data_IF_622634105968
#
_entry.id   IF_622634105968
#
_cell.length_a   1.000
_cell.length_b   1.000
_cell.length_c   1.000
_cell.angle_alpha   90.00
_cell.angle_beta   90.00
_cell.angle_gamma   90.00
#
_symmetry.space_group_name_H-M   'P 1'
#
loop_
_entity.id
_entity.type
_entity.pdbx_description
1 polymer ?
#
# COMPACT_ATOMS: atom_id res chain seq x y z
N UNK A 1 19.72 14.69 -7.19
CA UNK A 1 18.67 13.81 -7.03
C UNK A 1 17.73 14.32 -5.74
N UNK A 2 16.84 14.46 -6.14
CA UNK A 2 15.70 15.26 -4.78
C UNK A 2 15.15 13.38 -3.91
N UNK A 3 16.42 13.11 -2.91
CA UNK A 3 16.20 11.75 -2.53
C UNK A 3 15.23 11.92 -1.18
N UNK A 4 14.01 12.46 -1.49
CA UNK A 4 12.57 12.28 -0.42
C UNK A 4 11.40 11.88 -0.91
N UNK A 5 11.24 10.98 -2.12
CA UNK A 5 9.97 10.27 -2.45
C UNK A 5 9.59 9.55 -0.95
N UNK A 6 8.78 9.98 -0.19
CA UNK A 6 7.86 9.37 0.85
C UNK A 6 7.26 8.15 0.24
N UNK A 7 7.85 7.70 0.82
CA UNK A 7 7.12 6.00 0.86
C UNK A 7 6.55 5.35 1.80
N UNK A 8 5.22 4.53 2.07
CA UNK A 8 4.62 4.01 3.02
C UNK A 8 3.95 2.81 2.22
N UNK A 9 3.97 2.11 3.59
CA UNK A 9 3.28 0.28 3.14
C UNK A 9 2.32 -0.04 4.17
N UNK A 10 1.84 0.18 3.91
CA UNK A 10 0.07 -0.39 4.60
C UNK A 10 -0.11 -1.83 4.47
N UNK A 11 -0.08 -2.45 5.50
CA UNK A 11 0.11 -4.01 5.70
C UNK A 11 -2.10 -4.44 6.19
N UNK A 12 -2.46 -4.79 5.45
CA UNK A 12 -3.78 -4.90 5.45
C UNK A 12 -4.33 -6.81 6.13
N UNK A 13 -3.50 -7.46 5.66
CA UNK A 13 -3.39 -8.99 6.10
C UNK A 13 -1.92 -9.16 6.33
N UNK A 14 -2.02 -10.42 7.02
CA UNK A 14 -0.88 -11.05 8.11
C UNK A 14 -0.06 -12.03 6.56
N UNK A 15 -1.03 -12.41 5.41
CA UNK A 15 -0.89 -13.76 4.32
C UNK A 15 0.42 -13.27 3.60
N UNK A 16 0.89 -13.96 3.32
CA UNK A 16 2.36 -14.17 2.16
C UNK A 16 2.53 -12.92 1.03
N UNK A 17 2.94 -12.50 0.55
CA UNK A 17 2.71 -12.09 -1.14
C UNK A 17 3.42 -12.37 -1.64
N UNK A 18 2.34 -12.96 -2.84
CA UNK A 18 2.84 -13.68 -4.04
C UNK A 18 3.08 -12.81 -5.12
N UNK A 19 2.20 -11.41 -5.26
CA UNK A 19 3.09 -10.96 -6.49
C UNK A 19 2.03 -9.58 -5.97
N UNK A 20 3.24 -8.34 -6.96
CA UNK A 20 2.58 -7.13 -7.08
C UNK A 20 2.18 -6.51 -8.22
N UNK A 21 1.44 -5.54 -8.22
CA UNK A 21 0.77 -4.96 -9.65
C UNK A 21 0.32 -3.41 -9.46
N UNK A 22 0.86 -2.59 -10.17
CA UNK A 22 0.26 -1.21 -10.17
C UNK A 22 -0.53 -0.98 -9.98
N UNK A 23 -1.58 -0.19 -8.91
CA UNK A 23 -2.50 0.13 -9.25
C UNK A 23 -2.10 1.40 -10.36
N UNK A 24 -2.93 1.18 -11.39
CA UNK A 24 -3.22 2.18 -12.28
C UNK A 24 -3.72 3.80 -11.76
N UNK A 25 -3.59 4.76 -11.05
CA UNK A 25 -3.74 5.80 -10.33
C UNK A 25 -3.09 6.73 -11.16
N UNK A 26 -3.87 8.02 -11.50
CA UNK A 26 -3.32 9.79 -12.10
C UNK A 26 -2.15 9.95 -10.81
N UNK A 27 -2.22 9.58 -9.42
CA UNK A 27 -1.83 10.53 -8.18
C UNK A 27 -0.92 9.66 -7.30
N UNK A 28 0.11 9.65 -8.18
CA UNK A 28 1.35 8.70 -7.59
C UNK A 28 1.29 7.24 -7.87
N UNK A 29 2.54 6.56 -7.85
CA UNK A 29 2.51 5.21 -7.63
C UNK A 29 2.01 4.56 -6.36
N UNK A 30 1.03 3.83 -6.87
CA UNK A 30 0.55 2.69 -5.70
C UNK A 30 0.67 1.37 -6.42
N UNK A 31 1.06 0.43 -5.71
CA UNK A 31 1.24 -0.79 -5.70
C UNK A 31 0.79 -1.57 -4.71
N UNK A 32 0.00 -2.49 -5.27
CA UNK A 32 -0.89 -3.55 -4.78
C UNK A 32 -0.29 -5.02 -4.36
N UNK A 33 -0.20 -5.53 -3.56
CA UNK A 33 0.33 -7.00 -2.92
C UNK A 33 -0.80 -7.99 -2.60
N UNK A 34 -0.57 -8.87 -3.79
CA UNK A 34 -1.83 -10.41 -3.43
C UNK A 34 -1.06 -11.41 -2.91
N UNK A 35 -1.51 -11.92 -2.00
CA UNK A 35 -1.45 -13.30 -1.62
C UNK A 35 -1.66 -14.35 -3.12
N UNK A 36 -1.78 -15.39 -2.23
CA UNK A 36 -1.91 -16.51 -3.45
C UNK A 36 -3.03 -16.53 -4.23
N UNK A 37 -3.78 -16.53 -3.16
CA UNK A 37 -5.63 -16.32 -3.75
C UNK A 37 -5.66 -15.27 -4.23
N UNK A 38 -5.06 -14.52 -4.58
CA UNK A 38 -5.57 -13.38 -5.27
C UNK A 38 -6.09 -12.07 -4.43
N UNK A 39 -5.77 -12.32 -2.80
CA UNK A 39 -6.67 -11.28 -2.28
C UNK A 39 -5.42 -9.98 -2.08
N UNK A 40 -5.99 -9.03 -2.14
CA UNK A 40 -4.65 -7.64 -1.08
C UNK A 40 -4.26 -7.79 0.13
N UNK A 41 -3.11 -8.44 0.37
CA UNK A 41 -2.83 -8.06 1.34
C UNK A 41 -1.59 -7.15 2.17
N UNK A 42 -1.58 -5.70 1.02
CA UNK A 42 -0.82 -5.25 1.26
C UNK A 42 -0.78 -3.61 0.37
N UNK A 43 -0.53 -2.57 0.68
CA UNK A 43 -0.71 -1.33 -0.23
C UNK A 43 0.72 -0.55 -0.46
N UNK A 44 1.27 -0.44 -1.59
CA UNK A 44 2.59 0.58 -1.21
C UNK A 44 2.62 1.85 -1.78
N UNK A 45 2.70 2.60 -1.39
CA UNK A 45 2.41 4.11 -1.77
C UNK A 45 3.82 4.58 -1.77
N UNK A 46 4.15 5.46 -3.05
CA UNK A 46 5.22 6.04 -3.53
C UNK A 46 5.25 7.41 -4.07
N UNK A 47 6.03 8.50 -3.50
CA UNK A 47 5.66 9.48 -3.82
C UNK A 47 4.49 10.91 -3.85
N UNK A 48 3.35 10.27 -2.72
CA UNK A 48 2.51 11.06 -2.11
C UNK A 48 3.37 12.45 -0.65
N UNK A 49 2.73 13.80 -1.31
CA UNK A 49 3.58 14.39 -0.55
C UNK A 49 2.14 14.36 1.27
N UNK A 50 1.22 14.28 0.91
CA UNK A 50 0.23 13.72 2.44
C UNK A 50 -1.02 12.91 1.25
N UNK A 51 -1.22 11.89 2.79
CA UNK A 51 -2.12 10.86 2.30
C UNK A 51 -2.74 10.37 3.84
N UNK A 52 -4.12 9.81 4.05
CA UNK A 52 -4.85 9.63 4.54
C UNK A 52 -4.99 7.93 3.97
N UNK A 53 -4.96 6.93 5.17
CA UNK A 53 -5.16 5.12 5.08
C UNK A 53 -5.84 5.32 4.47
N UNK A 54 -7.27 5.85 5.32
CA UNK A 54 -8.90 5.62 5.16
C UNK A 54 -9.02 5.66 3.56
N UNK A 55 -8.19 7.25 3.50
CA UNK A 55 -8.67 7.42 1.83
C UNK A 55 -8.06 6.78 0.59
N UNK A 56 -6.83 6.29 1.00
CA UNK A 56 -5.96 5.34 -0.18
C UNK A 56 -6.81 4.08 -0.16
N UNK A 57 -7.60 3.23 0.91
CA UNK A 57 -8.29 2.23 0.94
C UNK A 57 -9.52 2.26 0.20
N UNK A 58 -9.91 3.27 0.34
CA UNK A 58 -11.12 3.83 -1.15
C UNK A 58 -10.65 3.40 -1.98
N UNK A 59 -9.45 3.51 -2.66
CA UNK A 59 -9.06 3.75 -3.89
C UNK A 59 -8.90 2.69 -4.75
N UNK A 60 -8.23 1.15 -3.96
CA UNK A 60 -7.64 -0.06 -4.14
C UNK A 60 -9.20 -0.51 -3.92
N UNK A 61 -9.34 -1.90 -5.08
CA UNK A 61 -10.27 -2.53 -4.96
C UNK A 61 -10.56 -3.58 -3.77
N UNK A 62 -10.39 -3.40 -2.88
CA UNK A 62 -10.27 -3.85 -1.76
C UNK A 62 -11.29 -3.78 -0.93
N UNK A 63 -12.33 -4.92 -0.22
CA UNK A 63 -13.28 -4.56 0.76
C UNK A 63 -12.89 -4.57 1.97
N UNK A 64 -12.53 -3.53 2.91
CA UNK A 64 -12.01 -3.39 3.99
C UNK A 64 -12.77 -3.30 4.83
N UNK A 65 -13.42 -3.86 6.14
CA UNK A 65 -14.11 -3.78 6.92
C UNK A 65 -13.53 -2.86 7.76
N UNK A 66 -14.28 -2.22 8.82
CA UNK A 66 -13.56 -1.46 10.17
C UNK A 66 -12.79 -2.42 11.09
N UNK A 67 -12.92 -3.41 11.10
CA UNK A 67 -11.94 -4.41 12.00
C UNK A 67 -10.42 -4.48 10.80
N UNK A 68 -10.35 -4.25 9.75
CA UNK A 68 -9.57 -4.24 8.91
C UNK A 68 -8.43 -3.40 8.81
N UNK A 69 -9.21 -2.10 8.99
CA UNK A 69 -8.89 -0.40 9.19
C UNK A 69 -8.38 -0.22 10.16
N UNK A 70 -9.28 -0.75 11.48
CA UNK A 70 -8.20 -0.68 12.84
C UNK A 70 -7.21 -1.48 12.89
N UNK A 71 -7.10 -2.84 12.51
CA UNK A 71 -5.02 -3.12 12.35
C UNK A 71 -4.47 -3.40 11.48
N UNK A 72 -4.92 -2.05 10.38
CA UNK A 72 -3.77 -1.24 9.65
C UNK A 72 -2.84 -0.69 10.27
N UNK A 73 -1.70 -1.07 9.90
CA UNK A 73 -0.55 -0.19 10.33
C UNK A 73 0.49 0.63 9.49
N UNK A 74 0.67 1.77 9.71
CA UNK A 74 1.63 2.24 8.69
C UNK A 74 3.35 1.13 9.14
N UNK A 75 3.84 1.18 7.96
CA UNK A 75 5.76 0.56 8.06
C UNK A 75 6.15 1.60 7.64
N UNK A 76 6.95 1.98 7.54
CA UNK A 76 8.26 2.73 7.27
C UNK A 76 9.10 1.63 5.97
N UNK A 77 8.60 2.26 4.66
CA UNK A 77 9.52 1.14 3.64
C UNK A 77 10.96 2.16 4.09
N UNK A 78 11.78 0.78 4.60
CA UNK A 78 13.07 0.64 4.40
C UNK A 78 13.70 0.78 2.96
N UNK A 79 13.63 1.99 2.50
CA UNK A 79 14.45 2.64 0.81
C UNK A 79 15.55 1.76 1.22
N UNK A 80 16.24 0.85 0.78
CA UNK A 80 17.26 0.04 0.40
C UNK A 80 17.85 0.58 -0.75
N UNK A 81 18.92 1.41 -0.41
CA UNK A 81 19.59 2.00 -1.63
C UNK A 81 19.88 1.72 -2.34
N UNK A 82 19.73 1.91 -4.15
CA UNK A 82 20.01 1.60 -4.90
C UNK A 82 21.41 1.25 -5.43
#
# INVERSE_FOLDING_TARGET
MDTEATAAYIRLRDSAVAHTEPLGSQKGFVMLDFDAEGNVVGIEVVGQQEFSIRELIKQVPVEASEAVLNQTRYVAADLQAA
#
